data_IF_733846973125
#
_entry.id   IF_733846973125
#
_cell.length_a   1.000
_cell.length_b   1.000
_cell.length_c   1.000
_cell.angle_alpha   90.00
_cell.angle_beta   90.00
_cell.angle_gamma   90.00
#
_symmetry.space_group_name_H-M   'P 1'
#
loop_
_entity.id
_entity.type
_entity.pdbx_description
1 polymer ?
#
# COMPACT_ATOMS: atom_id res chain seq x y z
N UNK A 1 17.27 15.68 -10.61
CA UNK A 1 15.78 14.15 -10.23
C UNK A 1 14.78 14.77 -9.64
N UNK A 2 13.67 15.19 -10.20
CA UNK A 2 12.71 15.15 -10.14
C UNK A 2 11.90 14.46 -8.72
N UNK A 3 12.48 15.26 -7.81
CA UNK A 3 11.80 15.11 -6.12
C UNK A 3 10.11 15.10 -6.36
N UNK A 4 9.81 14.05 -6.67
CA UNK A 4 7.89 13.78 -7.19
C UNK A 4 7.42 14.03 -5.57
N UNK A 5 6.58 14.58 -5.09
CA UNK A 5 5.94 14.47 -3.88
C UNK A 5 5.56 13.11 -3.78
N UNK A 6 5.24 12.43 -3.05
CA UNK A 6 4.55 11.40 -2.77
C UNK A 6 3.16 11.65 -1.29
N UNK A 7 2.14 11.42 -1.66
CA UNK A 7 1.16 11.23 -0.49
C UNK A 7 1.46 9.83 0.01
N UNK A 8 1.11 10.07 1.53
CA UNK A 8 0.70 8.32 1.96
C UNK A 8 -0.09 8.52 2.97
N UNK A 9 -0.87 7.39 2.94
CA UNK A 9 -2.17 7.41 4.13
C UNK A 9 -2.02 6.12 4.14
N UNK A 10 -2.79 5.94 5.52
CA UNK A 10 -3.04 4.79 6.35
C UNK A 10 -4.61 4.68 5.59
N UNK A 11 -5.05 3.53 5.03
CA UNK A 11 -6.28 2.92 5.11
C UNK A 11 -6.74 1.81 5.88
N UNK A 12 -7.90 1.53 5.81
CA UNK A 12 -8.79 0.86 6.69
C UNK A 12 -9.86 -0.11 5.25
N UNK A 13 -9.06 -1.06 5.11
CA UNK A 13 -10.41 -1.79 3.74
C UNK A 13 -11.02 -2.93 4.44
N UNK A 14 -12.29 -2.35 4.33
CA UNK A 14 -13.30 -3.35 5.16
C UNK A 14 -13.26 -4.80 4.11
N UNK A 15 -13.48 -5.79 5.43
CA UNK A 15 -13.72 -7.09 4.77
C UNK A 15 -14.31 -8.14 5.78
N UNK A 16 -15.88 -7.80 5.16
CA UNK A 16 -17.02 -8.34 6.39
C UNK A 16 -16.34 -7.91 7.83
N UNK A 17 -16.45 -8.22 8.78
CA UNK A 17 -16.22 -8.44 10.17
C UNK A 17 -14.62 -7.79 10.46
N UNK A 18 -13.63 -8.23 9.38
CA UNK A 18 -12.69 -7.92 9.51
C UNK A 18 -12.02 -6.31 8.85
N UNK A 19 -11.40 -5.57 9.67
CA UNK A 19 -10.76 -4.11 9.22
C UNK A 19 -9.11 -4.43 8.83
N UNK A 20 -8.99 -4.75 7.37
CA UNK A 20 -7.39 -4.92 7.05
C UNK A 20 -6.53 -3.59 6.98
N UNK A 21 -5.88 -3.42 7.82
CA UNK A 21 -4.83 -1.79 7.44
C UNK A 21 -4.27 -1.86 6.32
N UNK A 22 -4.11 -1.13 5.64
CA UNK A 22 -3.18 -0.96 4.39
C UNK A 22 -2.98 0.47 4.22
N UNK A 23 -1.62 0.32 3.21
CA UNK A 23 -1.13 2.06 3.16
C UNK A 23 -1.03 1.94 1.63
N UNK A 24 -1.25 3.13 2.06
CA UNK A 24 -1.93 3.82 0.38
C UNK A 24 -0.54 4.89 0.15
N UNK A 25 0.57 4.75 -1.05
CA UNK A 25 1.25 5.61 -1.50
C UNK A 25 0.98 6.26 -3.17
N UNK A 26 0.76 7.60 -3.44
CA UNK A 26 0.41 8.08 -4.45
C UNK A 26 1.12 8.85 -4.82
N UNK A 27 0.89 9.86 -5.97
CA UNK A 27 1.87 10.98 -6.70
C UNK A 27 1.04 12.08 -5.57
N UNK A 28 1.61 13.47 -5.59
CA UNK A 28 1.19 14.05 -4.93
C UNK A 28 -0.01 15.21 -6.28
N UNK A 29 0.50 15.18 -7.17
CA UNK A 29 -0.17 15.66 -8.42
C UNK A 29 -1.11 14.89 -8.89
N UNK A 30 -1.98 16.03 -9.44
CA UNK A 30 -3.66 15.17 -9.75
C UNK A 30 -3.22 15.25 -10.82
N UNK A 31 -3.97 13.64 -11.18
CA UNK A 31 -4.24 12.87 -12.65
C UNK A 31 -4.46 11.57 -12.01
N UNK A 32 -4.70 10.72 -13.23
CA UNK A 32 -4.97 9.42 -13.46
C UNK A 32 -4.02 8.33 -13.44
N UNK A 33 -3.62 7.86 -12.30
CA UNK A 33 -2.66 7.30 -12.64
C UNK A 33 -2.87 5.54 -12.74
N UNK A 34 -1.99 4.66 -13.03
CA UNK A 34 -2.16 3.23 -13.16
C UNK A 34 -1.72 3.21 -11.45
N UNK A 35 -2.62 2.18 -11.00
CA UNK A 35 -2.70 1.23 -9.75
C UNK A 35 -2.28 0.34 -9.57
N UNK A 36 -0.91 -0.17 -8.53
CA UNK A 36 -0.25 -1.44 -7.85
C UNK A 36 -0.90 -1.65 -6.60
N UNK A 37 -1.14 -2.81 -7.07
CA UNK A 37 -1.75 -3.58 -5.15
C UNK A 37 -0.38 -4.36 -4.73
N UNK A 38 0.06 -4.16 -3.89
CA UNK A 38 1.33 -5.02 -3.44
C UNK A 38 1.18 -5.83 -1.88
N UNK A 39 0.33 -7.10 -2.34
CA UNK A 39 0.26 -8.18 -1.60
C UNK A 39 1.38 -9.01 -0.78
N UNK A 40 1.74 -8.47 0.21
CA UNK A 40 2.75 -9.20 0.96
C UNK A 40 2.70 -10.45 1.94
N UNK A 41 3.38 -11.61 1.49
CA UNK A 41 3.31 -12.80 2.16
C UNK A 41 3.28 -12.56 4.02
N UNK A 42 2.89 -13.79 5.01
CA UNK A 42 2.37 -13.80 5.72
C UNK A 42 3.27 -13.38 6.78
N UNK A 43 4.73 -13.68 6.55
CA UNK A 43 5.69 -13.22 7.46
C UNK A 43 6.51 -12.07 7.25
N UNK A 44 6.37 -11.07 8.09
CA UNK A 44 7.20 -10.13 8.68
C UNK A 44 7.97 -9.64 8.00
N UNK A 45 8.08 -9.16 6.82
CA UNK A 45 8.91 -7.50 6.28
C UNK A 45 8.17 -6.43 5.84
N UNK A 46 7.57 -5.61 7.23
CA UNK A 46 6.53 -4.61 7.16
C UNK A 46 7.39 -3.16 6.42
N UNK A 47 8.50 -3.11 6.75
CA UNK A 47 9.41 -1.84 6.47
C UNK A 47 9.11 -1.89 4.71
N UNK A 48 9.96 -3.05 4.19
CA UNK A 48 10.62 -3.35 2.66
C UNK A 48 9.15 -2.74 1.82
N UNK A 49 8.01 -3.27 2.18
CA UNK A 49 6.84 -3.14 1.33
C UNK A 49 6.40 -1.79 1.45
N UNK A 50 6.46 -1.06 2.63
CA UNK A 50 6.25 0.74 2.02
C UNK A 50 7.05 1.09 1.39
N UNK A 51 8.39 1.11 1.32
CA UNK A 51 9.52 1.43 0.65
C UNK A 51 9.14 1.19 -0.97
N UNK A 52 9.04 0.07 -1.64
CA UNK A 52 8.13 -0.12 -2.68
C UNK A 52 7.40 -0.07 -3.14
N UNK A 53 6.14 0.86 -2.26
CA UNK A 53 4.86 1.24 -2.68
C UNK A 53 5.32 3.01 -2.69
N UNK A 54 6.23 3.55 -1.82
CA UNK A 54 6.75 4.60 -2.21
C UNK A 54 7.61 5.31 -3.24
N UNK A 55 8.40 3.77 -3.66
CA UNK A 55 9.03 4.23 -5.22
C UNK A 55 8.28 3.88 -6.13
N UNK A 56 7.34 3.44 -6.05
CA UNK A 56 6.64 3.01 -7.39
C UNK A 56 5.37 4.71 -7.40
N UNK A 57 5.10 5.17 -6.31
CA UNK A 57 4.71 6.57 -6.33
C UNK A 57 5.60 7.72 -6.77
N UNK A 58 6.73 7.27 -6.60
CA UNK A 58 8.07 8.28 -7.04
C UNK A 58 7.89 7.97 -8.79
N UNK A 59 8.07 6.81 -9.22
CA UNK A 59 7.63 6.53 -10.57
C UNK A 59 6.29 7.13 -11.20
N UNK A 60 5.25 7.76 -10.52
CA UNK A 60 4.14 7.90 -11.03
C UNK A 60 3.05 6.88 -11.12
N UNK A 61 3.05 6.08 -9.88
CA UNK A 61 2.41 5.14 -9.75
C UNK A 61 1.33 5.22 -8.66
N UNK A 62 0.27 4.86 -7.99
CA UNK A 62 -0.65 4.76 -7.44
C UNK A 62 -0.35 3.36 -6.35
N UNK A 63 0.56 2.90 -5.79
CA UNK A 63 0.93 2.06 -5.10
C UNK A 63 -0.06 2.02 -3.56
N UNK A 64 -0.49 0.33 -3.47
CA UNK A 64 -1.39 0.32 -2.23
C UNK A 64 -0.49 -0.72 -1.61
N UNK A 65 -0.02 -1.10 -0.25
CA UNK A 65 0.23 -2.49 0.23
C UNK A 65 -0.74 -2.77 1.68
N UNK A 66 -1.59 -3.73 1.47
CA UNK A 66 -2.23 -4.40 2.09
C UNK A 66 -1.04 -5.55 3.53
N UNK A 67 -1.33 -4.85 4.81
CA UNK A 67 -0.81 -5.69 6.01
C UNK A 67 -2.02 -7.03 6.02
N UNK A 68 -1.65 -7.85 5.69
CA UNK A 68 -2.20 -9.06 6.15
C UNK A 68 -1.35 -9.50 7.72
N UNK A 69 -1.37 -8.79 8.69
CA UNK A 69 -1.52 -9.46 10.11
C UNK A 69 -1.90 -10.94 10.27
N UNK A 70 -1.00 -11.33 11.48
CA UNK A 70 -1.44 -13.06 11.53
C UNK A 70 -2.90 -13.27 12.48
N UNK A 71 -3.54 -11.70 12.30
CA UNK A 71 -4.80 -11.64 12.69
C UNK A 71 -6.00 -12.24 11.29
N UNK A 72 -5.71 -11.96 10.24
CA UNK A 72 -6.66 -11.20 9.30
C UNK A 72 -6.89 -12.45 8.35
N UNK A 73 -5.98 -13.56 8.66
CA UNK A 73 -5.94 -14.63 7.30
C UNK A 73 -7.32 -15.89 8.11
N UNK A 74 -8.48 -16.37 8.40
CA UNK A 74 -8.83 -17.20 8.32
C UNK A 74 -9.64 -17.30 7.56
N UNK A 75 -8.74 -18.70 6.60
CA UNK A 75 -9.02 -19.64 5.98
C UNK A 75 -10.13 -20.16 6.10
N UNK A 76 -11.41 -20.34 6.02
CA UNK A 76 -12.68 -21.36 5.75
C UNK A 76 -12.14 -22.44 5.14
#
# INVERSE_FOLDING_TARGET
MTNTEIRTAQVKVPNGDLQIDAYLAEPAQKGTFPAVIVIQEIFGVNIHIREVAEKFAKDGYVAMSMNFGRTSVRLY
#
